data_IF_122037572442
#
_entry.id   IF_122037572442
#
_cell.length_a   1.000
_cell.length_b   1.000
_cell.length_c   1.000
_cell.angle_alpha   90.00
_cell.angle_beta   90.00
_cell.angle_gamma   90.00
#
_symmetry.space_group_name_H-M   'P 1'
#
loop_
_entity.id
_entity.type
_entity.pdbx_description
1 polymer ?
#
# COMPACT_ATOMS: atom_id res chain seq x y z
N UNK A 1 15.84 9.81 10.37
CA UNK A 1 17.20 9.54 9.52
C UNK A 1 17.12 10.49 9.15
N UNK A 2 16.19 11.21 8.27
CA UNK A 2 17.08 12.92 7.41
C UNK A 2 16.74 13.81 8.32
N UNK A 3 18.23 14.99 8.32
CA UNK A 3 18.04 15.76 8.79
C UNK A 3 17.61 16.99 7.81
N UNK A 4 17.80 16.89 7.45
CA UNK A 4 17.55 18.10 6.32
C UNK A 4 17.19 17.66 4.82
N UNK A 5 16.16 18.66 4.12
CA UNK A 5 16.24 18.65 2.50
C UNK A 5 16.10 19.70 1.83
N UNK A 6 17.12 19.57 0.88
CA UNK A 6 17.09 20.65 -0.13
C UNK A 6 17.00 20.64 -1.45
N UNK A 7 16.22 21.34 -1.98
CA UNK A 7 15.87 21.32 -3.64
C UNK A 7 16.62 22.43 -4.37
N UNK A 8 17.53 22.25 -5.29
CA UNK A 8 18.11 22.81 -5.97
C UNK A 8 16.99 22.87 -8.09
N UNK A 9 16.79 24.12 -7.81
CA UNK A 9 16.10 24.29 -8.82
C UNK A 9 16.12 25.04 -9.98
N UNK A 10 18.05 26.30 -9.72
CA UNK A 10 17.95 27.33 -10.24
C UNK A 10 19.53 26.40 -11.09
N UNK A 11 19.89 26.78 -12.14
CA UNK A 11 21.05 26.20 -13.20
C UNK A 11 22.15 26.38 -12.50
N UNK A 12 22.86 27.79 -12.09
CA UNK A 12 23.86 27.86 -10.98
C UNK A 12 24.39 27.14 -9.69
N UNK A 13 22.86 26.60 -8.74
CA UNK A 13 23.07 25.52 -8.03
C UNK A 13 23.47 24.06 -7.84
N UNK A 14 23.05 23.87 -9.45
CA UNK A 14 22.86 22.45 -10.21
C UNK A 14 24.11 22.22 -10.84
N UNK A 15 24.45 23.36 -11.58
CA UNK A 15 25.69 23.33 -12.38
C UNK A 15 27.11 21.93 -11.63
N UNK A 16 26.79 22.23 -10.25
CA UNK A 16 28.02 21.02 -9.70
C UNK A 16 27.89 19.66 -10.11
N UNK A 17 26.50 19.51 -10.20
CA UNK A 17 26.47 18.32 -10.75
C UNK A 17 26.19 17.80 -11.93
N UNK A 18 26.55 18.57 -12.98
CA UNK A 18 26.62 18.45 -14.26
C UNK A 18 25.10 18.24 -15.39
N UNK A 19 25.46 17.51 -16.32
CA UNK A 19 24.25 17.15 -17.49
C UNK A 19 23.09 16.43 -16.18
N UNK A 20 23.14 16.05 -15.41
CA UNK A 20 22.38 15.21 -14.44
C UNK A 20 21.78 16.06 -13.37
N UNK A 21 21.73 17.19 -13.15
CA UNK A 21 21.36 18.10 -12.70
C UNK A 21 20.60 19.39 -13.24
N UNK A 22 20.64 18.73 -14.87
CA UNK A 22 19.39 19.66 -15.44
C UNK A 22 17.82 19.90 -14.95
N UNK A 23 17.62 18.45 -14.56
CA UNK A 23 15.94 18.57 -14.09
C UNK A 23 15.82 19.24 -12.55
N UNK A 24 16.97 19.73 -11.87
CA UNK A 24 17.02 20.13 -10.75
C UNK A 24 17.58 18.50 -9.86
N UNK A 25 17.84 19.68 -8.44
CA UNK A 25 18.80 17.80 -7.72
C UNK A 25 17.78 18.38 -6.06
N UNK A 26 17.73 17.32 -5.39
CA UNK A 26 17.30 16.90 -4.56
C UNK A 26 18.83 16.54 -3.47
N UNK A 27 19.36 17.46 -2.16
CA UNK A 27 20.00 16.93 -1.55
C UNK A 27 19.36 16.53 -0.33
N UNK A 28 19.40 15.52 -0.34
CA UNK A 28 19.16 14.37 1.78
C UNK A 28 20.29 14.65 2.32
N UNK A 29 20.35 15.64 3.56
CA UNK A 29 21.17 15.30 4.77
C UNK A 29 20.79 14.19 5.51
N UNK A 30 21.38 13.31 6.03
CA UNK A 30 21.16 12.22 6.88
C UNK A 30 21.70 12.90 8.59
N UNK A 31 20.46 12.32 9.46
CA UNK A 31 21.63 12.48 10.95
C UNK A 31 22.77 11.98 11.34
N UNK A 32 23.36 12.94 11.60
CA UNK A 32 25.03 12.52 12.32
C UNK A 32 25.04 12.63 13.69
N UNK A 33 26.08 11.91 14.28
CA UNK A 33 26.23 11.56 15.59
C UNK A 33 26.82 13.34 16.58
N UNK A 34 26.67 13.75 17.55
CA UNK A 34 26.81 14.51 18.53
C UNK A 34 27.82 14.50 19.23
N UNK A 35 28.94 15.20 19.29
CA UNK A 35 29.55 15.25 20.43
C UNK A 35 28.82 15.11 22.44
N UNK A 36 29.15 14.21 22.84
CA UNK A 36 28.43 14.06 23.77
C UNK A 36 27.87 12.79 24.63
N UNK A 37 26.95 12.51 25.60
CA UNK A 37 26.59 11.47 26.08
C UNK A 37 25.93 10.71 25.02
N UNK A 38 25.44 9.62 24.86
CA UNK A 38 24.60 8.84 24.39
C UNK A 38 23.01 8.32 24.08
N UNK A 39 22.55 9.33 23.50
CA UNK A 39 20.90 9.55 23.13
C UNK A 39 20.04 8.67 22.77
N UNK A 40 19.06 7.97 23.54
CA UNK A 40 18.44 7.04 22.79
C UNK A 40 16.71 7.31 22.64
N UNK A 41 16.30 7.46 21.22
CA UNK A 41 15.09 7.74 20.76
C UNK A 41 14.46 6.41 20.12
N UNK A 42 13.55 6.46 20.72
CA UNK A 42 12.29 5.13 20.58
C UNK A 42 11.12 5.93 19.83
N UNK A 43 10.80 5.53 18.74
CA UNK A 43 9.50 5.95 18.18
C UNK A 43 8.95 4.76 18.09
N UNK A 44 7.62 4.35 18.50
CA UNK A 44 6.58 3.65 17.85
C UNK A 44 4.99 4.43 17.40
N UNK A 45 4.61 3.76 15.99
CA UNK A 45 3.73 4.00 15.53
C UNK A 45 2.86 3.02 15.01
N UNK A 46 1.73 3.01 15.55
CA UNK A 46 0.59 1.74 15.36
C UNK A 46 -0.60 2.41 14.12
N UNK A 47 -1.11 2.15 13.16
CA UNK A 47 -2.37 2.97 12.19
C UNK A 47 -3.01 1.54 11.89
N UNK A 48 -3.99 2.50 11.70
CA UNK A 48 -5.33 1.28 11.11
C UNK A 48 -5.67 2.15 9.63
N UNK A 49 -5.05 1.18 9.10
CA UNK A 49 -5.35 1.41 7.25
C UNK A 49 -6.67 0.90 6.51
N UNK A 50 -7.67 1.99 5.91
CA UNK A 50 -9.05 1.24 5.44
C UNK A 50 -8.45 1.80 3.92
N UNK A 51 -9.31 1.02 2.94
CA UNK A 51 -9.50 1.38 1.71
C UNK A 51 -10.48 2.58 1.94
N UNK A 52 -10.10 3.46 0.78
CA UNK A 52 -10.68 4.41 0.77
C UNK A 52 -12.22 4.47 -0.12
N UNK A 53 -12.06 3.51 -0.78
CA UNK A 53 -13.55 3.03 -1.60
C UNK A 53 -12.94 2.28 -2.48
N UNK A 54 -14.08 1.29 -2.58
CA UNK A 54 -13.91 0.28 -3.78
C UNK A 54 -14.73 0.58 -4.79
N UNK A 55 -14.58 -0.06 -6.00
CA UNK A 55 -15.34 -0.10 -7.43
C UNK A 55 -16.94 -0.63 -7.01
N UNK A 56 -17.47 0.37 -7.02
CA UNK A 56 -19.32 -0.30 -6.63
C UNK A 56 -19.20 -1.26 -7.76
N UNK A 57 -19.79 -2.41 -7.74
CA UNK A 57 -20.51 -3.19 -8.17
C UNK A 57 -22.10 -3.76 -8.50
N UNK A 58 -22.15 -3.92 -9.83
CA UNK A 58 -23.60 -4.10 -9.65
C UNK A 58 -24.06 -5.65 -9.42
N UNK A 59 -25.27 -5.75 -8.52
CA UNK A 59 -25.49 -7.10 -8.49
C UNK A 59 -26.02 -8.09 -9.66
N UNK A 60 -25.96 -9.42 -9.39
CA UNK A 60 -25.97 -10.35 -10.19
C UNK A 60 -27.21 -9.97 -11.23
N UNK A 61 -28.53 -9.75 -10.24
CA UNK A 61 -29.75 -9.18 -11.10
C UNK A 61 -29.47 -8.27 -12.05
N UNK A 62 -29.02 -7.09 -11.92
CA UNK A 62 -28.77 -6.05 -12.72
C UNK A 62 -27.42 -6.68 -13.53
N UNK A 63 -26.65 -7.08 -13.26
CA UNK A 63 -25.50 -7.72 -14.64
C UNK A 63 -26.28 -8.32 -15.27
N UNK A 64 -27.05 -9.34 -15.17
CA UNK A 64 -27.65 -10.09 -16.23
C UNK A 64 -28.63 -9.42 -17.00
N UNK A 65 -29.51 -8.35 -16.71
CA UNK A 65 -30.25 -7.14 -17.19
C UNK A 65 -29.65 -6.74 -18.35
N UNK A 66 -28.71 -6.29 -17.98
CA UNK A 66 -27.62 -4.92 -18.93
C UNK A 66 -26.76 -6.20 -19.87
N UNK A 67 -26.20 -7.34 -19.46
CA UNK A 67 -25.49 -7.96 -20.40
C UNK A 67 -26.63 -8.02 -21.32
N UNK A 68 -28.30 -8.90 -20.84
CA UNK A 68 -28.32 -9.12 -22.18
C UNK A 68 -29.31 -8.44 -22.86
N UNK A 69 -29.28 -6.77 -22.58
CA UNK A 69 -29.45 -5.37 -22.91
C UNK A 69 -28.49 -5.16 -23.92
N UNK A 70 -27.18 -5.69 -23.69
CA UNK A 70 -25.93 -5.01 -24.33
C UNK A 70 -26.03 -6.37 -25.65
N UNK A 71 -26.25 -7.81 -25.47
CA UNK A 71 -26.64 -8.28 -26.49
C UNK A 71 -27.45 -8.11 -27.39
N UNK A 72 -28.53 -7.40 -27.26
CA UNK A 72 -29.97 -7.26 -27.86
C UNK A 72 -29.48 -6.06 -28.81
N UNK A 73 -28.86 -5.08 -28.51
CA UNK A 73 -27.99 -3.57 -28.97
C UNK A 73 -27.12 -4.49 -29.97
N UNK A 74 -26.20 -5.80 -30.01
CA UNK A 74 -26.04 -6.33 -30.64
C UNK A 74 -26.26 -7.49 -31.74
N UNK A 75 -27.64 -7.22 -32.24
CA UNK A 75 -28.42 -8.09 -32.70
C UNK A 75 -28.71 -9.15 -32.25
N UNK A 76 -28.75 -9.91 -31.58
CA UNK A 76 -29.71 -10.94 -30.72
C UNK A 76 -30.44 -10.79 -29.75
N UNK A 77 -31.20 -11.80 -30.25
CA UNK A 77 -32.33 -11.92 -29.68
C UNK A 77 -32.89 -12.93 -28.80
N UNK A 78 -34.06 -12.77 -28.24
CA UNK A 78 -34.86 -14.00 -27.27
C UNK A 78 -35.64 -15.59 -28.41
N UNK A 79 -34.88 -16.50 -28.15
CA UNK A 79 -33.64 -16.84 -27.08
C UNK A 79 -32.59 -17.04 -27.00
N UNK A 80 -31.73 -16.28 -27.89
CA UNK A 80 -30.20 -16.47 -28.59
C UNK A 80 -29.48 -15.60 -27.23
N UNK A 81 -30.61 -14.70 -26.24
CA UNK A 81 -30.02 -14.17 -25.10
C UNK A 81 -28.85 -14.79 -23.79
N UNK A 82 -27.73 -14.87 -23.62
CA UNK A 82 -27.50 -15.48 -22.93
C UNK A 82 -27.77 -15.64 -21.32
N UNK A 83 -28.69 -14.70 -20.61
CA UNK A 83 -29.04 -14.73 -19.68
C UNK A 83 -30.85 -14.94 -19.44
N UNK A 84 -31.12 -16.45 -19.92
CA UNK A 84 -32.54 -16.45 -19.78
C UNK A 84 -33.57 -16.12 -18.44
N UNK A 85 -34.85 -15.70 -18.85
CA UNK A 85 -35.71 -14.89 -17.94
C UNK A 85 -35.76 -15.52 -16.91
N UNK A 86 -35.78 -16.82 -16.76
CA UNK A 86 -35.42 -17.81 -15.67
C UNK A 86 -34.51 -17.48 -14.85
N UNK A 87 -33.57 -17.25 -14.91
CA UNK A 87 -32.33 -17.07 -15.04
C UNK A 87 -32.12 -15.70 -14.10
N UNK A 88 -32.72 -14.66 -14.70
CA UNK A 88 -33.18 -13.19 -14.50
C UNK A 88 -33.73 -13.17 -13.40
N UNK A 89 -35.13 -13.79 -13.15
CA UNK A 89 -35.75 -13.75 -12.46
C UNK A 89 -35.27 -14.83 -10.93
N UNK A 90 -34.71 -15.91 -11.27
CA UNK A 90 -33.66 -16.44 -10.08
C UNK A 90 -33.22 -15.73 -9.35
N UNK A 91 -32.17 -14.89 -10.05
CA UNK A 91 -31.27 -13.62 -9.22
C UNK A 91 -32.15 -12.71 -8.20
N UNK A 92 -32.97 -12.01 -9.35
CA UNK A 92 -34.16 -11.37 -8.78
C UNK A 92 -34.69 -11.63 -7.00
N UNK A 93 -35.05 -13.27 -7.42
CA UNK A 93 -35.54 -13.20 -5.78
C UNK A 93 -35.19 -14.16 -5.26
N UNK A 94 -33.83 -14.62 -5.38
CA UNK A 94 -32.78 -15.57 -5.11
C UNK A 94 -33.20 -16.80 -4.28
N UNK A 95 -34.14 -17.47 -5.50
CA UNK A 95 -34.32 -18.88 -5.01
C UNK A 95 -33.92 -19.83 -4.98
N UNK A 96 -32.58 -19.59 -5.90
CA UNK A 96 -31.62 -20.65 -6.08
C UNK A 96 -30.17 -20.42 -5.45
N UNK A 97 -29.51 -19.67 -4.16
CA UNK A 97 -28.42 -18.86 -4.30
C UNK A 97 -26.77 -19.65 -4.58
N UNK A 98 -27.01 -21.14 -5.18
CA UNK A 98 -26.06 -22.40 -5.38
C UNK A 98 -25.93 -22.07 -6.90
N UNK A 99 -27.37 -21.87 -7.40
CA UNK A 99 -27.26 -21.87 -9.24
C UNK A 99 -27.20 -20.66 -9.66
N UNK A 100 -27.78 -19.38 -8.85
CA UNK A 100 -27.87 -18.27 -9.33
C UNK A 100 -27.26 -17.25 -7.81
N UNK A 101 -25.82 -17.73 -7.70
CA UNK A 101 -25.57 -16.67 -6.69
C UNK A 101 -25.07 -15.08 -7.02
N UNK A 102 -25.72 -14.43 -5.48
CA UNK A 102 -25.40 -12.93 -5.93
C UNK A 102 -24.33 -12.61 -4.92
N UNK A 103 -23.22 -12.49 -5.36
CA UNK A 103 -21.56 -12.23 -5.19
C UNK A 103 -20.97 -11.20 -4.75
N UNK A 104 -20.88 -10.75 -3.27
CA UNK A 104 -20.29 -9.20 -3.52
C UNK A 104 -18.77 -9.84 -3.25
N UNK A 105 -18.11 -9.66 -4.26
CA UNK A 105 -16.78 -10.28 -4.65
C UNK A 105 -15.74 -9.37 -3.33
N UNK A 106 -16.27 -7.62 -2.87
CA UNK A 106 -15.49 -6.78 -2.28
C UNK A 106 -15.43 -7.46 -0.97
N UNK A 107 -16.85 -7.67 -0.53
CA UNK A 107 -16.76 -8.01 0.67
C UNK A 107 -16.31 -9.15 0.93
N UNK A 108 -16.36 -10.36 0.12
CA UNK A 108 -15.57 -11.15 -0.06
C UNK A 108 -14.56 -11.66 0.05
N UNK A 109 -13.62 -10.57 -0.49
CA UNK A 109 -12.48 -11.02 -0.60
C UNK A 109 -11.22 -9.75 0.34
N UNK A 110 -11.92 -9.02 0.27
CA UNK A 110 -11.20 -7.57 1.28
C UNK A 110 -11.75 -7.34 2.81
N UNK A 111 -11.06 -6.69 3.46
CA UNK A 111 -10.97 -6.53 4.93
C UNK A 111 -11.23 -4.96 4.81
N UNK A 112 -11.98 -4.65 5.88
CA UNK A 112 -12.43 -3.29 5.57
C UNK A 112 -11.52 -2.50 6.26
N UNK A 113 -10.39 -3.34 7.51
CA UNK A 113 -9.15 -2.18 7.61
C UNK A 113 -7.97 -3.55 8.35
N UNK A 114 -6.90 -2.63 8.03
CA UNK A 114 -5.84 -3.62 8.05
C UNK A 114 -4.65 -2.76 9.05
N UNK A 115 -4.19 -3.61 10.10
CA UNK A 115 -2.57 -3.30 10.83
C UNK A 115 -1.24 -2.57 9.88
N UNK A 116 -1.04 -1.95 10.44
CA UNK A 116 0.91 -1.39 9.58
C UNK A 116 1.01 -0.38 11.60
N UNK A 117 1.97 -1.09 11.49
CA UNK A 117 3.65 -1.10 12.59
C UNK A 117 4.61 -0.35 12.23
N UNK A 118 5.22 0.73 12.65
CA UNK A 118 6.63 1.34 12.48
C UNK A 118 7.00 2.12 13.22
N UNK A 119 8.25 1.31 13.73
CA UNK A 119 8.81 1.32 14.85
C UNK A 119 10.46 1.75 14.60
N UNK A 120 11.26 2.64 15.19
CA UNK A 120 12.43 3.04 14.87
C UNK A 120 12.96 3.61 16.78
N UNK A 121 14.21 2.90 16.44
CA UNK A 121 15.27 3.14 17.81
C UNK A 121 16.83 3.79 16.95
N UNK A 122 16.53 4.98 17.38
CA UNK A 122 17.82 5.62 17.10
C UNK A 122 18.95 6.05 18.17
N UNK A 123 20.27 5.92 18.17
CA UNK A 123 21.16 6.15 18.78
C UNK A 123 22.18 7.21 18.85
N UNK A 124 22.77 7.79 19.03
CA UNK A 124 23.68 8.67 19.08
C UNK A 124 24.28 9.11 20.04
N UNK A 125 25.51 9.72 19.66
CA UNK A 125 26.50 10.29 20.66
C UNK A 125 27.96 10.02 19.95
N UNK A 126 29.05 10.50 20.76
CA UNK A 126 29.96 10.54 20.69
C UNK A 126 31.24 11.44 21.54
N UNK A 127 32.75 11.17 20.88
CA UNK A 127 33.56 13.02 21.35
C UNK A 127 34.11 13.70 20.41
N UNK A 128 34.94 14.33 20.94
CA UNK A 128 34.84 15.30 20.22
C UNK A 128 35.87 14.51 19.06
N UNK A 129 36.62 13.57 19.05
CA UNK A 129 37.23 12.68 18.05
C UNK A 129 36.64 11.59 17.02
N UNK A 130 35.40 11.02 18.19
CA UNK A 130 34.77 9.93 17.06
C UNK A 130 33.23 9.98 17.48
N UNK A 131 32.18 10.60 16.62
CA UNK A 131 30.80 10.32 16.48
C UNK A 131 29.83 9.42 15.61
N UNK A 132 28.84 8.83 16.57
CA UNK A 132 28.23 7.95 15.74
C UNK A 132 26.82 8.26 15.88
N UNK A 133 25.84 7.70 14.85
CA UNK A 133 24.78 7.46 14.57
C UNK A 133 24.13 6.55 13.66
N UNK A 134 23.36 5.49 15.34
CA UNK A 134 22.91 4.57 14.46
C UNK A 134 21.22 4.56 14.36
N UNK A 135 20.77 4.05 13.42
CA UNK A 135 19.16 3.77 13.18
C UNK A 135 19.05 2.13 12.62
N UNK A 136 18.11 1.92 14.16
CA UNK A 136 17.45 0.56 13.38
C UNK A 136 15.60 1.29 12.93
N UNK A 137 15.31 0.35 11.77
CA UNK A 137 14.23 0.46 11.57
C UNK A 137 13.23 -0.35 11.52
N UNK A 138 11.91 -0.89 11.54
CA UNK A 138 11.13 -1.88 11.36
C UNK A 138 9.82 -1.61 11.01
N UNK A 139 9.15 -1.72 10.21
CA UNK A 139 7.91 -1.58 9.89
C UNK A 139 7.17 -3.07 9.71
N UNK A 140 5.47 -2.85 9.84
CA UNK A 140 4.73 -4.53 9.56
C UNK A 140 3.51 -3.53 8.90
N UNK A 141 3.27 -4.39 7.67
CA UNK A 141 1.99 -3.84 7.37
C UNK A 141 1.10 -5.16 6.77
N UNK A 142 0.11 -5.67 7.55
CA UNK A 142 -0.32 -6.24 7.20
C UNK A 142 -1.39 -6.50 5.94
N UNK A 143 -1.91 -7.32 5.11
CA UNK A 143 -2.56 -7.39 3.43
C UNK A 143 -4.49 -6.84 3.82
N UNK A 144 -4.53 -6.62 2.76
CA UNK A 144 -6.16 -6.35 2.55
C UNK A 144 -6.82 -7.43 2.25
N UNK A 145 -5.92 -8.81 1.87
CA UNK A 145 -6.82 -9.32 1.50
C UNK A 145 -7.96 -10.68 3.13
N UNK A 146 -8.60 -10.87 2.88
CA UNK A 146 -9.38 -11.74 3.74
C UNK A 146 -8.43 -13.24 3.34
N UNK A 147 -8.12 -14.08 4.42
CA UNK A 147 -8.18 -15.52 4.74
C UNK A 147 -9.22 -15.91 3.88
N UNK A 148 -8.79 -17.16 2.03
CA UNK A 148 -9.71 -17.67 2.01
C UNK A 148 -10.09 -19.34 3.07
N UNK A 149 -11.38 -19.30 3.47
CA UNK A 149 -11.41 -20.33 4.12
C UNK A 149 -11.31 -21.53 3.38
N UNK A 150 -10.76 -22.89 3.51
CA UNK A 150 -10.44 -24.04 3.39
C UNK A 150 -9.08 -24.02 2.52
N UNK A 151 -8.26 -22.66 2.31
CA UNK A 151 -6.77 -23.22 1.50
C UNK A 151 -5.86 -23.48 2.62
N UNK A 152 -4.76 -24.32 2.34
CA UNK A 152 -3.51 -24.27 3.33
C UNK A 152 -2.28 -23.42 3.06
N UNK A 153 -2.84 -22.12 2.08
CA UNK A 153 -1.98 -21.42 1.82
C UNK A 153 -2.17 -20.16 2.44
N UNK A 154 -1.31 -19.40 2.52
CA UNK A 154 -1.62 -18.04 3.05
C UNK A 154 -1.88 -17.04 2.14
N UNK A 155 -3.15 -16.32 1.82
CA UNK A 155 -3.33 -15.35 0.72
C UNK A 155 -2.94 -14.54 1.10
N UNK A 156 -2.48 -13.87 1.84
CA UNK A 156 -3.21 -12.66 2.87
C UNK A 156 -0.93 -11.99 2.48
N UNK A 157 -1.21 -11.15 1.58
CA UNK A 157 0.55 -10.16 1.66
C UNK A 157 0.92 -9.19 2.72
N UNK A 158 1.31 -9.56 2.98
CA UNK A 158 2.10 -8.97 4.42
C UNK A 158 3.21 -8.15 4.29
N UNK A 159 3.87 -7.18 4.76
CA UNK A 159 4.88 -6.35 4.16
C UNK A 159 5.39 -6.35 5.33
N UNK A 160 6.97 -6.59 5.45
CA UNK A 160 7.70 -6.46 6.23
C UNK A 160 9.09 -5.88 5.97
N UNK A 161 9.80 -4.56 6.77
CA UNK A 161 10.47 -3.23 6.06
C UNK A 161 11.12 -3.43 7.20
N UNK A 162 12.63 -3.86 7.02
CA UNK A 162 14.53 -3.44 7.69
C UNK A 162 15.05 -2.65 7.39
N UNK A 163 15.19 -1.58 8.38
CA UNK A 163 16.11 -0.76 7.68
C UNK A 163 17.38 -0.61 8.86
N UNK A 164 18.31 -0.61 8.33
CA UNK A 164 19.70 -0.20 9.38
C UNK A 164 20.58 0.67 8.62
N UNK A 165 21.07 1.44 9.68
CA UNK A 165 21.99 2.45 9.05
C UNK A 165 22.86 3.11 10.31
N UNK A 166 24.20 3.30 10.23
CA UNK A 166 25.04 3.48 11.01
C UNK A 166 26.00 4.36 10.08
N UNK A 167 26.31 5.56 10.82
CA UNK A 167 27.18 6.96 10.16
C UNK A 167 28.24 6.88 11.48
N UNK A 168 29.18 6.96 11.08
CA UNK A 168 30.47 7.10 11.87
C UNK A 168 31.23 8.19 11.35
N UNK A 169 31.74 9.18 12.30
CA UNK A 169 32.50 10.58 11.97
C UNK A 169 33.57 10.15 13.03
N UNK A 170 34.89 10.11 12.08
CA UNK A 170 36.59 10.26 12.71
C UNK A 170 37.03 11.90 12.21
N UNK A 171 37.46 12.23 13.64
CA UNK A 171 38.08 13.63 13.45
C UNK A 171 39.95 12.88 13.83
N UNK A 172 40.34 12.98 12.95
CA UNK A 172 42.13 13.21 12.39
C UNK A 172 42.67 14.00 13.18
#
# INVERSE_FOLDING_TARGET
EIESLSVLKDAASTAVFGVRGANGVIIITTKRGDAGKPKISVSSITGVQMPMSYIEQCDSYDFARYYNVYQWNDGKTDPGLYFTREAIEAYRTGSDPIMYPNTHWNELMFRDAFLQTKNNINISGGSDKVRYFVSMGYMFQNGLLKQIPGVTYDNNYAYNRYNYRANLDFKL
#
